data_IF_336191842623
#
_entry.id   IF_336191842623
#
_cell.length_a   1.000
_cell.length_b   1.000
_cell.length_c   1.000
_cell.angle_alpha   90.00
_cell.angle_beta   90.00
_cell.angle_gamma   90.00
#
_symmetry.space_group_name_H-M   'P 1'
#
loop_
_entity.id
_entity.type
_entity.pdbx_description
1 polymer ?
#
# COMPACT_ATOMS: atom_id res chain seq x y z
N UNK A 1 10.96 -25.31 -8.60
CA UNK A 1 12.11 -24.94 -8.85
C UNK A 1 12.78 -24.06 -9.36
N UNK A 2 13.71 -22.76 -9.05
CA UNK A 2 14.08 -22.09 -10.03
C UNK A 2 15.16 -22.46 -10.38
N UNK A 3 15.79 -21.58 -11.66
CA UNK A 3 16.87 -22.32 -12.86
C UNK A 3 17.77 -20.91 -12.02
N UNK A 4 17.70 -19.72 -11.33
CA UNK A 4 18.81 -18.86 -10.92
C UNK A 4 17.75 -17.81 -9.90
N UNK A 5 18.94 -17.21 -9.23
CA UNK A 5 18.61 -16.32 -7.95
C UNK A 5 17.61 -15.41 -8.58
N UNK A 6 17.89 -14.40 -9.73
CA UNK A 6 16.91 -13.96 -10.27
C UNK A 6 15.82 -14.30 -10.88
N UNK A 7 15.64 -15.74 -11.55
CA UNK A 7 14.03 -16.19 -11.63
C UNK A 7 13.38 -16.63 -10.65
N UNK A 8 14.06 -16.65 -9.21
CA UNK A 8 13.26 -16.84 -8.06
C UNK A 8 12.71 -15.14 -7.22
N UNK A 9 13.48 -14.20 -7.52
CA UNK A 9 13.14 -13.09 -7.19
C UNK A 9 12.23 -12.56 -7.56
N UNK A 10 12.46 -12.88 -9.27
CA UNK A 10 11.12 -12.47 -10.00
C UNK A 10 9.77 -13.25 -9.50
N UNK A 11 9.51 -14.17 -9.48
CA UNK A 11 8.84 -15.13 -9.16
C UNK A 11 8.00 -14.96 -7.66
N UNK A 12 8.80 -14.35 -6.83
CA UNK A 12 8.76 -14.19 -5.59
C UNK A 12 7.95 -12.42 -5.55
N UNK A 13 8.18 -11.50 -6.30
CA UNK A 13 7.31 -10.28 -6.94
C UNK A 13 5.62 -10.76 -7.29
N UNK A 14 6.39 -11.61 -8.34
CA UNK A 14 4.70 -11.64 -8.94
C UNK A 14 3.82 -12.71 -7.88
N UNK A 15 4.54 -13.96 -7.48
CA UNK A 15 3.18 -14.48 -7.08
C UNK A 15 3.46 -14.37 -5.30
N UNK A 16 4.06 -13.73 -5.04
CA UNK A 16 3.76 -13.56 -3.43
C UNK A 16 3.85 -11.92 -3.03
N UNK A 17 4.41 -10.90 -3.55
CA UNK A 17 4.26 -9.56 -3.05
C UNK A 17 2.97 -9.24 -3.89
N UNK A 18 2.74 -9.41 -5.10
CA UNK A 18 1.58 -8.64 -5.57
C UNK A 18 0.31 -9.22 -5.45
N UNK A 19 0.13 -11.44 -5.04
CA UNK A 19 -1.00 -11.98 -4.40
C UNK A 19 -0.99 -11.54 -3.05
N UNK A 20 -0.07 -11.20 -2.37
CA UNK A 20 -0.22 -9.96 -0.93
C UNK A 20 -0.85 -9.16 -0.64
N UNK A 21 -0.50 -7.81 -1.65
CA UNK A 21 -1.74 -7.09 -2.08
C UNK A 21 -2.63 -7.27 -2.12
N UNK A 22 -3.38 -7.73 -3.68
CA UNK A 22 -4.11 -8.18 -4.06
C UNK A 22 -4.99 -8.72 -2.97
N UNK A 23 -4.59 -9.62 -1.73
CA UNK A 23 -5.51 -10.03 -0.93
C UNK A 23 -5.69 -9.22 -0.06
N UNK A 24 -4.82 -8.70 0.36
CA UNK A 24 -4.80 -7.95 1.33
C UNK A 24 -5.87 -6.92 1.31
N UNK A 25 -5.88 -5.93 0.02
CA UNK A 25 -6.57 -4.87 -0.02
C UNK A 25 -8.11 -5.04 -0.98
N UNK A 26 -7.87 -6.22 -1.41
CA UNK A 26 -9.40 -6.62 -2.43
C UNK A 26 -10.16 -7.36 -1.25
N UNK A 27 -9.72 -7.72 -0.55
CA UNK A 27 -10.59 -7.88 1.26
C UNK A 27 -11.69 -7.09 1.59
N UNK A 28 -11.03 -5.70 1.80
CA UNK A 28 -11.69 -4.56 2.06
C UNK A 28 -12.52 -3.66 0.89
N UNK A 29 -12.85 -4.53 0.12
CA UNK A 29 -14.01 -3.99 -0.61
C UNK A 29 -15.30 -4.62 -0.10
N UNK A 30 -15.34 -5.55 0.64
CA UNK A 30 -16.34 -6.52 1.10
C UNK A 30 -16.73 -5.53 2.32
N UNK A 31 -16.39 -4.28 2.84
CA UNK A 31 -16.42 -3.85 4.03
C UNK A 31 -17.47 -2.92 3.58
N UNK A 32 -18.33 -2.49 4.78
CA UNK A 32 -19.38 -1.70 4.75
C UNK A 32 -18.89 -0.10 5.26
N UNK A 33 -17.74 -0.23 5.79
CA UNK A 33 -16.79 0.83 6.04
C UNK A 33 -15.36 0.81 5.01
N UNK A 34 -15.19 0.72 3.40
CA UNK A 34 -14.12 0.73 3.06
C UNK A 34 -13.04 1.57 3.33
N UNK A 35 -13.59 3.11 3.74
CA UNK A 35 -12.18 3.90 4.14
C UNK A 35 -11.96 3.36 5.45
N UNK A 36 -12.80 3.71 6.27
CA UNK A 36 -12.29 3.53 8.22
C UNK A 36 -12.04 1.94 8.06
N UNK A 37 -12.16 0.75 7.33
CA UNK A 37 -11.75 -0.39 6.89
C UNK A 37 -10.03 -0.41 6.75
N UNK A 38 -9.78 0.57 5.42
CA UNK A 38 -7.97 0.87 4.88
C UNK A 38 -7.53 1.31 6.11
N UNK A 39 -7.67 2.48 6.71
CA UNK A 39 -6.71 2.62 7.80
C UNK A 39 -6.52 1.79 8.92
N UNK A 40 -7.45 1.30 9.16
CA UNK A 40 -7.43 0.18 10.43
C UNK A 40 -6.55 -1.01 9.87
N UNK A 41 -6.36 -1.08 8.52
CA UNK A 41 -5.70 -1.91 7.61
C UNK A 41 -4.18 -1.78 8.12
N UNK A 42 -3.58 -0.32 7.44
CA UNK A 42 -2.70 0.39 7.50
C UNK A 42 -2.03 0.62 9.02
N UNK A 43 -2.95 0.63 10.21
CA UNK A 43 -2.81 0.67 11.31
C UNK A 43 -1.94 -0.57 12.00
N UNK A 44 -2.48 -1.44 11.41
CA UNK A 44 -2.27 -3.12 12.06
C UNK A 44 -1.95 -4.12 10.96
N UNK A 45 -0.91 -3.39 10.95
CA UNK A 45 0.11 -4.18 9.72
C UNK A 45 1.49 -4.37 10.67
N UNK A 46 1.28 -5.56 11.47
CA UNK A 46 2.54 -5.83 12.62
C UNK A 46 3.82 -6.29 11.65
N UNK A 47 3.54 -7.21 10.44
CA UNK A 47 4.68 -7.54 9.80
C UNK A 47 5.47 -6.68 9.15
N UNK A 48 4.39 -5.59 8.66
CA UNK A 48 4.44 -4.61 7.60
C UNK A 48 5.52 -4.15 8.70
N UNK A 49 5.17 -3.56 9.72
CA UNK A 49 6.01 -2.21 10.52
C UNK A 49 6.88 -2.99 10.88
N UNK A 50 7.43 -4.38 11.19
CA UNK A 50 8.84 -4.92 11.38
C UNK A 50 9.75 -5.44 10.36
N UNK A 51 9.03 -5.66 8.73
CA UNK A 51 10.08 -6.36 7.93
C UNK A 51 9.95 -5.23 6.99
N UNK A 52 8.79 -4.19 7.35
CA UNK A 52 8.95 -2.94 6.08
C UNK A 52 8.00 -3.73 4.76
N UNK A 53 7.43 -2.71 3.57
CA UNK A 53 6.92 -3.37 2.57
C UNK A 53 7.43 -3.64 1.43
N UNK A 54 7.79 -4.92 1.28
CA UNK A 54 8.37 -5.54 0.53
C UNK A 54 8.32 -5.17 -1.26
N UNK A 55 7.12 -4.60 -1.75
CA UNK A 55 7.28 -3.93 -2.57
C UNK A 55 8.40 -2.77 -2.58
N UNK A 56 8.44 -1.86 -1.97
CA UNK A 56 9.09 -0.48 -1.54
C UNK A 56 10.31 -1.03 -1.36
N UNK A 57 10.67 -1.72 -1.16
CA UNK A 57 12.06 -2.49 -0.02
C UNK A 57 12.83 -2.80 -2.07
N UNK A 58 12.34 -3.90 -2.82
CA UNK A 58 12.32 -4.26 -3.57
C UNK A 58 12.63 -3.12 -4.82
N UNK A 59 11.89 -2.46 -4.70
CA UNK A 59 11.61 -1.27 -5.65
C UNK A 59 12.99 -0.91 -5.62
N UNK A 60 13.63 -0.01 -4.38
CA UNK A 60 14.98 0.95 -4.07
C UNK A 60 15.93 -0.30 -4.24
N UNK A 61 16.30 -1.39 -4.31
CA UNK A 61 17.21 -1.86 -5.05
C UNK A 61 17.59 -2.15 -6.04
N UNK A 62 16.32 -2.78 -6.67
CA UNK A 62 16.27 -3.22 -7.62
C UNK A 62 16.13 -2.32 -9.44
N UNK A 63 15.40 -1.40 -8.80
CA UNK A 63 15.17 -0.61 -10.23
C UNK A 63 15.86 -0.42 -11.30
N UNK A 64 17.22 0.32 -11.07
CA UNK A 64 18.59 0.39 -11.48
C UNK A 64 19.77 -0.48 -11.81
N UNK A 65 19.16 -1.55 -11.02
CA UNK A 65 20.22 -3.04 -11.52
C UNK A 65 19.13 -3.92 -12.44
N UNK A 66 18.33 -4.30 -12.57
CA UNK A 66 17.64 -4.70 -13.04
C UNK A 66 16.37 -4.65 -14.11
N UNK A 67 15.79 -4.35 -15.00
CA UNK A 67 14.79 -3.71 -16.42
C UNK A 67 13.88 -4.71 -15.91
N UNK A 68 13.85 -6.12 -15.79
CA UNK A 68 12.50 -6.78 -15.69
C UNK A 68 12.34 -7.08 -14.55
N UNK A 69 13.15 -6.70 -13.14
CA UNK A 69 12.74 -6.24 -11.72
C UNK A 69 11.85 -4.79 -12.20
N UNK A 70 12.14 -4.10 -13.12
CA UNK A 70 11.97 -2.98 -12.99
C UNK A 70 10.34 -2.83 -13.77
N UNK A 71 10.43 -3.38 -14.51
CA UNK A 71 9.00 -3.69 -15.20
C UNK A 71 7.80 -4.41 -14.22
N UNK A 72 8.52 -5.31 -13.74
CA UNK A 72 6.92 -6.08 -12.76
C UNK A 72 6.74 -5.68 -11.37
N UNK A 73 8.20 -4.82 -10.72
CA UNK A 73 7.94 -4.43 -9.63
C UNK A 73 6.69 -2.86 -10.08
N UNK A 74 7.42 -1.93 -10.93
CA UNK A 74 6.28 -0.67 -11.71
C UNK A 74 5.15 -1.34 -11.80
N UNK A 75 4.73 -2.75 -12.49
CA UNK A 75 3.32 -3.49 -12.79
C UNK A 75 2.69 -3.35 -11.59
N UNK A 76 3.37 -4.50 -10.50
CA UNK A 76 2.61 -4.24 -9.08
C UNK A 76 2.54 -3.15 -8.49
N UNK A 77 2.57 -2.43 -8.65
CA UNK A 77 3.03 -1.24 -7.92
C UNK A 77 1.61 -0.07 -8.28
N UNK A 78 1.36 -0.47 -9.77
CA UNK A 78 0.08 -0.41 -10.33
C UNK A 78 -1.45 -0.71 -9.88
N UNK A 79 -1.17 -2.38 -9.64
CA UNK A 79 -2.27 -3.06 -9.05
C UNK A 79 -2.02 -2.62 -7.70
N UNK A 80 -1.31 -2.30 -6.75
CA UNK A 80 -1.51 -1.51 -5.36
C UNK A 80 -2.30 -0.08 -5.35
N UNK A 81 -1.77 0.59 -6.53
CA UNK A 81 -2.48 1.94 -6.46
C UNK A 81 -4.08 2.05 -6.73
N UNK A 82 -4.43 0.81 -7.94
CA UNK A 82 -5.53 0.34 -8.04
C UNK A 82 -6.18 -0.06 -6.81
N UNK A 83 -6.09 -0.85 -6.45
CA UNK A 83 -6.65 -1.46 -5.36
C UNK A 83 -6.77 -0.24 -4.76
N UNK A 84 -6.13 0.84 -4.16
CA UNK A 84 -6.89 1.56 -3.20
C UNK A 84 -7.57 2.66 -3.96
N UNK A 85 -7.56 3.02 -5.15
CA UNK A 85 -8.34 3.42 -5.60
C UNK A 85 -9.51 3.08 -5.96
N UNK A 86 -10.47 1.60 -5.94
CA UNK A 86 -11.35 0.64 -6.02
C UNK A 86 -11.52 1.17 -4.43
N UNK A 87 -11.01 0.70 -3.35
CA UNK A 87 -11.44 1.42 -1.95
C UNK A 87 -12.16 2.76 -1.82
N UNK A 88 -11.46 3.81 -2.64
CA UNK A 88 -11.98 4.72 -2.42
C UNK A 88 -13.11 5.60 -3.20
N UNK A 89 -13.07 4.69 -4.39
CA UNK A 89 -14.63 4.71 -5.32
C UNK A 89 -15.54 4.01 -4.50
N UNK A 90 -15.07 2.76 -3.65
CA UNK A 90 -16.31 2.31 -2.99
C UNK A 90 -17.04 2.74 -1.72
N UNK A 91 -16.05 3.83 -1.18
CA UNK A 91 -16.26 4.45 0.12
C UNK A 91 -16.81 5.78 -0.50
N UNK A 92 -16.90 6.65 -1.41
CA UNK A 92 -17.48 7.00 -1.90
C UNK A 92 -19.46 6.65 -2.25
N UNK A 93 -19.17 5.42 -3.08
CA UNK A 93 -20.27 5.00 -3.61
C UNK A 93 -21.10 4.60 -2.36
N UNK A 94 -20.93 4.40 -1.61
CA UNK A 94 -21.98 4.18 0.08
C UNK A 94 -21.80 5.58 1.22
N UNK A 95 -21.46 6.89 0.28
CA UNK A 95 -21.18 8.03 1.47
C UNK A 95 -20.38 8.02 2.78
N UNK A 96 -19.38 7.24 2.42
CA UNK A 96 -18.98 7.23 4.12
C UNK A 96 -17.38 8.16 3.71
N UNK A 97 -16.81 8.95 2.71
CA UNK A 97 -16.59 10.29 1.99
C UNK A 97 -16.79 10.81 1.46
N UNK A 98 -16.90 12.04 1.47
CA UNK A 98 -17.43 13.03 0.00
C UNK A 98 -16.32 12.44 -1.35
N UNK A 99 -16.69 13.32 -2.30
CA UNK A 99 -16.28 12.95 -3.69
C UNK A 99 -14.47 13.40 -3.64
N UNK A 100 -13.76 12.55 -3.89
CA UNK A 100 -12.24 13.09 -4.45
C UNK A 100 -11.88 12.29 -5.61
N UNK A 101 -10.37 12.72 -6.26
CA UNK A 101 -10.06 11.97 -7.36
C UNK A 101 -9.16 10.62 -6.89
N UNK A 102 -9.78 9.35 -7.29
CA UNK A 102 -9.42 8.70 -6.03
C UNK A 102 -7.91 8.05 -6.88
N UNK A 103 -7.19 8.08 -7.98
CA UNK A 103 -6.27 7.45 -7.77
C UNK A 103 -4.58 8.55 -7.82
N UNK A 104 -5.37 10.49 -7.66
CA UNK A 104 -4.59 10.89 -6.57
C UNK A 104 -4.74 10.53 -5.51
N UNK A 105 -5.48 10.49 -4.94
CA UNK A 105 -5.61 9.93 -3.63
C UNK A 105 -5.04 8.59 -2.82
N UNK A 106 -4.92 7.67 -4.12
CA UNK A 106 -4.54 6.53 -3.76
C UNK A 106 -2.75 6.51 -3.83
N UNK A 107 -2.39 7.39 -4.81
CA UNK A 107 -1.07 8.13 -4.62
C UNK A 107 -0.99 8.39 -3.65
N UNK A 108 -1.18 9.86 -3.18
CA UNK A 108 -0.88 10.30 -1.60
C UNK A 108 -1.00 9.55 -0.76
N UNK A 109 -2.24 8.28 -0.49
CA UNK A 109 -2.60 7.40 0.48
C UNK A 109 -0.81 6.76 1.10
N UNK A 110 -0.38 5.66 -0.43
CA UNK A 110 0.48 4.90 -0.73
C UNK A 110 1.65 5.73 -0.30
N UNK A 111 2.56 7.27 -0.75
CA UNK A 111 2.90 7.58 -0.63
C UNK A 111 3.51 8.16 0.88
N UNK A 112 2.71 8.59 1.43
CA UNK A 112 2.29 8.97 2.60
C UNK A 112 2.96 7.58 3.92
N UNK A 113 2.14 6.70 3.47
CA UNK A 113 2.46 5.25 3.91
C UNK A 113 3.60 4.68 4.19
N UNK A 114 3.89 4.88 2.91
CA UNK A 114 5.32 3.55 2.31
C UNK A 114 6.63 5.43 3.41
N UNK A 115 6.22 6.44 3.23
CA UNK A 115 7.50 7.36 3.97
C UNK A 115 6.87 6.89 5.43
N UNK A 116 6.34 6.96 6.01
CA UNK A 116 5.10 6.68 7.44
C UNK A 116 6.35 5.32 8.13
N UNK A 117 6.52 4.07 7.20
CA UNK A 117 7.02 2.86 7.46
C UNK A 117 8.18 3.27 7.02
N UNK A 118 9.21 3.87 6.47
CA UNK A 118 10.82 4.31 6.50
C UNK A 118 10.60 4.73 7.58
N UNK A 119 9.96 6.12 7.99
CA UNK A 119 10.54 6.45 9.16
C UNK A 119 10.48 5.88 10.28
N UNK A 120 10.02 5.20 10.94
CA UNK A 120 9.49 4.17 11.80
C UNK A 120 10.18 3.19 11.73
N UNK A 121 10.75 2.94 10.62
CA UNK A 121 12.34 1.53 10.74
C UNK A 121 13.30 2.40 11.21
N UNK A 122 13.35 3.74 11.01
CA UNK A 122 14.24 4.50 11.70
C UNK A 122 14.37 4.29 13.36
N UNK A 123 13.17 4.86 13.39
CA UNK A 123 12.88 6.01 15.38
C UNK A 123 12.48 4.48 16.12
N UNK A 124 11.69 3.83 15.29
CA UNK A 124 10.91 2.44 16.35
C UNK A 124 9.86 3.23 16.68
N UNK A 125 9.16 4.58 16.21
CA UNK A 125 7.87 4.91 17.40
C UNK A 125 6.62 4.74 16.58
N UNK A 126 6.18 3.95 17.31
CA UNK A 126 4.63 3.36 16.97
C UNK A 126 3.64 4.92 16.72
N UNK A 127 3.77 5.94 18.05
CA UNK A 127 2.83 7.11 18.17
C UNK A 127 3.16 8.13 16.83
N UNK A 128 4.22 8.24 16.59
CA UNK A 128 4.74 9.49 16.11
C UNK A 128 3.94 8.34 14.32
N UNK A 129 4.16 7.18 13.83
CA UNK A 129 3.15 6.73 12.97
C UNK A 129 2.03 6.29 12.99
N UNK A 130 1.48 5.90 13.77
CA UNK A 130 0.02 6.02 14.37
C UNK A 130 -0.58 7.71 14.12
N UNK A 131 -0.04 8.53 14.45
CA UNK A 131 -0.50 10.17 14.53
C UNK A 131 -0.26 10.77 12.98
N UNK A 132 0.94 10.21 12.17
CA UNK A 132 0.86 10.33 10.26
C UNK A 132 -0.55 9.79 10.17
N UNK A 133 -1.03 8.56 10.47
CA UNK A 133 -1.83 7.55 9.74
C UNK A 133 -3.42 8.01 9.97
N UNK A 134 -3.42 8.59 11.70
CA UNK A 134 -4.50 9.68 11.62
C UNK A 134 -4.70 10.92 11.45
N UNK A 135 -3.62 11.54 10.74
CA UNK A 135 -3.53 12.68 10.28
C UNK A 135 -4.38 12.87 8.69
N UNK A 136 -3.66 11.91 8.14
CA UNK A 136 -3.57 11.10 7.22
C UNK A 136 -5.54 10.72 6.74
N UNK A 137 -5.78 10.33 7.65
CA UNK A 137 -7.19 9.27 7.47
C UNK A 137 -8.26 10.98 7.82
N UNK A 138 -7.59 12.06 9.13
CA UNK A 138 -8.48 13.16 8.89
C UNK A 138 -8.75 13.86 7.35
N UNK A 139 -8.05 14.02 7.29
CA UNK A 139 -8.01 15.02 5.42
C UNK A 139 -9.38 14.74 4.71
N UNK A 140 -9.94 13.78 4.60
CA UNK A 140 -11.30 13.13 4.24
C UNK A 140 -12.13 13.05 4.70
N UNK A 141 -12.37 13.27 6.33
CA UNK A 141 -13.37 13.97 6.66
C UNK A 141 -14.05 15.22 6.75
N UNK A 142 -13.16 16.17 6.75
CA UNK A 142 -13.05 17.85 6.42
C UNK A 142 -13.72 18.34 4.99
N UNK A 143 -13.99 17.33 4.22
CA UNK A 143 -14.31 17.54 2.66
C UNK A 143 -15.93 17.28 2.51
N UNK A 144 -16.78 17.40 3.89
CA UNK A 144 -17.85 17.92 3.88
C UNK A 144 -18.45 18.92 4.57
#
# INVERSE_FOLDING_TARGET
YFKSKKELGLAVVDERIRQNIKDKYQSILKSKTPYQTLFETLRLSPDTLIYGCPLNKMSQEMLHIDEEFNKLLSSVYEDFEKSISQILNKAIEVGEIPSCTPNITARLIISTYEGALMIYHLNRDRGHYNAVIDELERQFNHLA
#
